data_IF_023421111765
#
_entry.id   IF_023421111765
#
_cell.length_a   1.000
_cell.length_b   1.000
_cell.length_c   1.000
_cell.angle_alpha   90.00
_cell.angle_beta   90.00
_cell.angle_gamma   90.00
#
_symmetry.space_group_name_H-M   'P 1'
#
loop_
_entity.id
_entity.type
_entity.pdbx_description
1 polymer ?
#
# COMPACT_ATOMS: atom_id res chain seq x y z
N UNK A 1 -3.95 20.47 -2.84
CA UNK A 1 -4.17 19.92 -1.12
C UNK A 1 -3.88 18.86 -1.04
N UNK A 2 -3.02 17.95 -0.28
CA UNK A 2 -2.27 16.71 0.23
C UNK A 2 -2.41 16.04 0.98
N UNK A 3 -3.01 16.61 1.83
CA UNK A 3 -4.07 16.25 3.43
C UNK A 3 -4.65 15.06 3.90
N UNK A 4 -4.71 14.48 2.54
CA UNK A 4 -5.32 13.09 2.51
C UNK A 4 -4.76 11.83 1.62
N UNK A 5 -3.60 12.15 0.87
CA UNK A 5 -3.62 11.05 -0.51
C UNK A 5 -2.73 10.24 0.80
N UNK A 6 -2.82 8.79 -0.53
CA UNK A 6 -2.59 7.56 -0.01
C UNK A 6 -0.74 7.57 -0.81
N UNK A 7 -0.51 7.02 0.11
CA UNK A 7 1.63 7.09 -0.39
C UNK A 7 1.70 6.12 0.17
N UNK A 8 2.65 5.36 -1.06
CA UNK A 8 3.00 3.40 -1.13
C UNK A 8 3.98 2.92 -0.25
N UNK A 9 5.04 4.20 -0.01
CA UNK A 9 6.44 4.25 0.98
C UNK A 9 5.89 4.36 2.29
N UNK A 10 4.46 4.95 2.88
CA UNK A 10 4.41 5.08 3.99
C UNK A 10 3.42 3.75 4.55
N UNK A 11 2.44 3.34 2.91
CA UNK A 11 1.89 1.78 3.87
C UNK A 11 2.87 0.46 3.61
N UNK A 12 3.94 0.65 2.53
CA UNK A 12 5.03 0.09 3.00
C UNK A 12 5.50 -0.37 4.37
N UNK A 13 5.51 0.56 5.10
CA UNK A 13 5.75 0.58 6.58
C UNK A 13 5.12 0.34 7.37
N UNK A 14 3.70 0.68 7.35
CA UNK A 14 2.54 0.08 8.02
C UNK A 14 2.67 -1.17 7.67
N UNK A 15 2.39 -2.03 6.39
CA UNK A 15 2.28 -3.39 6.09
C UNK A 15 3.50 -4.19 7.19
N UNK A 16 4.44 -3.89 6.72
CA UNK A 16 5.85 -4.19 7.56
C UNK A 16 5.17 -4.16 9.14
N UNK A 17 5.14 -2.85 9.78
CA UNK A 17 4.83 -3.11 10.89
C UNK A 17 3.95 -4.16 11.42
N UNK A 18 2.59 -3.96 10.25
CA UNK A 18 1.33 -5.06 11.07
C UNK A 18 1.70 -6.45 10.90
N UNK A 19 2.64 -6.69 9.97
CA UNK A 19 2.82 -8.08 9.93
C UNK A 19 3.92 -8.45 10.88
N UNK A 20 5.34 -7.71 11.58
CA UNK A 20 5.42 -7.95 12.31
C UNK A 20 5.21 -7.87 13.57
N UNK A 21 3.65 -7.39 14.14
CA UNK A 21 2.84 -7.79 15.40
C UNK A 21 1.82 -8.81 15.03
N UNK A 22 1.08 -9.23 13.89
CA UNK A 22 0.59 -10.02 13.16
C UNK A 22 1.34 -11.35 13.62
N UNK A 23 2.60 -11.78 13.89
CA UNK A 23 3.66 -12.84 14.18
C UNK A 23 4.09 -12.91 15.61
N UNK A 24 3.41 -12.03 15.93
CA UNK A 24 4.20 -11.87 17.92
C UNK A 24 2.91 -12.06 18.22
N UNK A 25 3.33 -12.84 19.83
CA UNK A 25 1.96 -13.34 20.62
C UNK A 25 1.83 -12.22 21.51
N UNK A 26 0.71 -11.68 21.22
CA UNK A 26 0.25 -10.65 22.04
C UNK A 26 -1.62 -10.31 21.87
N UNK A 27 -2.50 -9.68 22.42
CA UNK A 27 -3.82 -9.68 22.37
C UNK A 27 -3.84 -8.97 21.30
N UNK A 28 -3.42 -8.12 20.54
CA UNK A 28 -3.45 -7.62 19.33
C UNK A 28 -2.90 -8.26 18.01
N UNK A 29 -2.20 -9.38 18.11
CA UNK A 29 -2.03 -10.38 16.59
C UNK A 29 -3.54 -10.41 15.52
N UNK A 30 -4.37 -10.77 16.40
CA UNK A 30 -5.57 -11.02 15.54
C UNK A 30 -5.75 -9.88 14.40
N UNK A 31 -5.83 -8.63 15.32
CA UNK A 31 -6.20 -7.42 14.90
C UNK A 31 -5.02 -7.26 13.22
N UNK A 32 -4.15 -6.96 14.02
CA UNK A 32 -2.85 -6.27 13.06
C UNK A 32 -2.86 -7.53 11.98
N UNK A 33 -2.78 -8.68 12.00
CA UNK A 33 -3.31 -9.56 10.73
C UNK A 33 -4.41 -9.29 10.09
N UNK A 34 -5.56 -8.97 10.73
CA UNK A 34 -6.95 -8.56 9.85
C UNK A 34 -6.65 -7.28 8.93
N UNK A 35 -6.11 -6.20 9.62
CA UNK A 35 -5.09 -5.09 9.02
C UNK A 35 -4.79 -5.14 8.49
N UNK A 36 -3.68 -5.88 8.10
CA UNK A 36 -2.79 -6.19 7.29
C UNK A 36 -3.30 -6.51 5.85
N UNK A 37 -4.01 -7.87 6.03
CA UNK A 37 -5.32 -8.38 4.57
C UNK A 37 -5.60 -7.27 4.27
N UNK A 38 -6.69 -6.66 4.74
CA UNK A 38 -6.97 -5.86 4.27
C UNK A 38 -6.69 -4.59 3.47
N UNK A 39 -5.84 -3.76 4.54
CA UNK A 39 -4.79 -2.94 3.92
C UNK A 39 -3.86 -3.39 2.47
N UNK A 40 -3.10 -4.38 2.18
CA UNK A 40 -2.94 -5.17 1.26
C UNK A 40 -3.61 -5.63 0.19
N UNK A 41 -4.56 -5.64 0.47
CA UNK A 41 -5.67 -6.15 -0.59
C UNK A 41 -5.96 -4.86 -0.97
N UNK A 42 -6.43 -3.79 -0.47
CA UNK A 42 -7.00 -2.45 -0.86
C UNK A 42 -5.73 -1.83 -1.71
N UNK A 43 -4.67 -1.42 -0.91
CA UNK A 43 -3.87 -1.51 -2.34
C UNK A 43 -3.11 -1.44 -3.38
N UNK A 44 -3.28 -3.11 -3.71
CA UNK A 44 -2.94 -4.13 -4.60
C UNK A 44 -4.37 -4.04 -5.70
N UNK A 45 -5.86 -3.88 -4.85
CA UNK A 45 -6.38 -4.07 -5.90
C UNK A 45 -6.75 -2.50 -6.44
N UNK A 46 -6.59 -1.63 -6.00
CA UNK A 46 -6.51 -0.04 -6.55
C UNK A 46 -5.62 0.44 -7.56
N UNK A 47 -3.93 0.06 -6.83
CA UNK A 47 -3.24 0.06 -7.99
C UNK A 47 -2.76 -0.66 -9.40
N UNK A 48 -3.69 -1.88 -9.29
CA UNK A 48 -4.24 -2.38 -10.45
C UNK A 48 -5.61 -1.94 -11.47
N UNK A 49 -6.23 -1.94 -10.88
CA UNK A 49 -7.53 -0.71 -11.58
C UNK A 49 -7.10 0.56 -12.15
N UNK A 50 -6.17 1.16 -11.25
CA UNK A 50 -5.47 2.30 -12.13
C UNK A 50 -4.54 2.44 -13.21
N UNK A 51 -3.99 1.11 -13.03
CA UNK A 51 -2.81 0.52 -13.93
C UNK A 51 -3.65 -0.25 -15.09
N UNK A 52 -4.74 -0.49 -14.60
CA UNK A 52 -5.13 -0.71 -16.19
C UNK A 52 -6.07 -0.27 -17.15
N UNK A 53 -6.64 1.01 -16.29
CA UNK A 53 -7.36 2.28 -16.68
C UNK A 53 -6.42 3.69 -17.31
N UNK A 54 -4.77 3.60 -16.65
CA UNK A 54 -4.52 4.60 -17.48
C UNK A 54 -2.80 4.20 -17.87
N UNK A 55 -2.21 2.73 -17.93
CA UNK A 55 -1.54 2.56 -18.70
C UNK A 55 0.20 3.02 -17.47
N UNK A 56 0.01 4.14 -16.19
CA UNK A 56 0.48 4.33 -15.34
C UNK A 56 0.63 3.62 -14.09
N UNK A 57 1.48 3.54 -13.54
CA UNK A 57 1.79 3.89 -11.59
C UNK A 57 2.22 5.55 -11.38
N UNK A 58 1.52 5.93 -10.47
CA UNK A 58 1.25 7.21 -9.93
C UNK A 58 2.45 7.51 -8.77
N UNK A 59 2.60 8.81 -8.49
CA UNK A 59 3.21 9.04 -7.48
C UNK A 59 2.24 8.84 -6.02
N UNK A 60 1.31 8.96 -5.98
CA UNK A 60 0.27 9.05 -4.91
C UNK A 60 -1.07 8.79 -5.46
N UNK A 61 -2.43 8.17 -4.62
CA UNK A 61 -3.77 8.06 -5.22
C UNK A 61 -4.44 8.97 -3.98
N UNK A 62 -5.42 8.93 -4.57
CA UNK A 62 -6.42 9.91 -4.08
C UNK A 62 -7.50 8.86 -3.05
N UNK A 63 -7.63 9.73 -1.75
CA UNK A 63 -8.26 9.15 -0.93
C UNK A 63 -9.58 8.58 -0.81
N UNK A 64 -10.29 9.85 -1.92
CA UNK A 64 -11.92 9.23 -2.13
C UNK A 64 -11.89 9.01 -3.14
N UNK A 65 -11.36 9.18 -4.32
CA UNK A 65 -11.42 8.17 -5.84
C UNK A 65 -10.81 7.27 -6.01
N UNK A 66 -9.25 7.09 -5.15
CA UNK A 66 -8.56 6.10 -5.41
C UNK A 66 -8.04 6.11 -7.11
N UNK A 67 -7.75 7.03 -7.67
CA UNK A 67 -7.28 7.79 -8.66
C UNK A 67 -6.16 7.75 -8.74
N UNK A 68 -5.13 7.96 -9.60
CA UNK A 68 -3.58 8.17 -9.66
C UNK A 68 -3.99 9.92 -9.29
N UNK A 69 -2.51 10.36 -8.95
CA UNK A 69 -1.91 11.96 -8.94
C UNK A 69 -0.67 12.14 -8.31
N UNK A 70 -0.68 13.49 -8.75
CA UNK A 70 1.13 13.91 -9.38
C UNK A 70 1.72 13.13 -10.13
N UNK A 71 3.01 13.20 -10.42
CA UNK A 71 3.88 12.65 -10.97
C UNK A 71 3.69 11.40 -11.65
N UNK A 72 3.53 10.60 -13.07
CA UNK A 72 3.45 9.79 -14.10
C UNK A 72 4.33 9.66 -15.42
N UNK A 73 4.72 8.77 -15.72
CA UNK A 73 5.22 7.46 -14.95
C UNK A 73 5.76 7.48 -13.79
N UNK A 74 5.57 6.63 -12.50
CA UNK A 74 6.62 7.04 -11.75
C UNK A 74 6.69 6.18 -10.59
N UNK A 75 7.74 5.52 -11.19
CA UNK A 75 8.23 4.35 -10.47
C UNK A 75 9.66 4.08 -9.35
N UNK A 76 9.27 5.43 -8.62
CA UNK A 76 10.18 5.51 -7.43
C UNK A 76 8.95 4.58 -6.44
N UNK A 77 9.10 5.79 -5.13
CA UNK A 77 8.35 4.67 -3.91
C UNK A 77 7.33 3.85 -4.24
N UNK A 78 6.32 3.80 -5.33
CA UNK A 78 5.36 3.37 -5.95
C UNK A 78 5.93 2.18 -6.16
N UNK A 79 6.81 1.97 -7.03
CA UNK A 79 7.26 0.52 -6.79
C UNK A 79 7.56 -0.91 -5.74
N UNK A 80 7.16 0.09 -4.93
CA UNK A 80 7.45 -0.79 -3.33
C UNK A 80 6.16 -1.97 -3.29
N UNK A 81 5.17 -1.59 -4.66
CA UNK A 81 3.84 -2.81 -4.29
C UNK A 81 4.02 -3.94 -4.69
N UNK A 82 5.53 -3.91 -5.73
CA UNK A 82 6.01 -5.39 -5.49
C UNK A 82 6.28 -6.31 -4.49
N UNK A 83 7.23 -5.50 -3.89
CA UNK A 83 7.62 -6.15 -2.13
C UNK A 83 6.07 -5.98 -1.70
N UNK A 84 5.46 -5.49 -1.24
CA UNK A 84 4.01 -5.36 -0.73
C UNK A 84 3.11 -6.86 -1.55
N UNK A 85 3.48 -7.20 -2.96
CA UNK A 85 2.86 -8.02 -3.65
C UNK A 85 3.21 -9.52 -3.07
N UNK A 86 4.59 -9.21 -2.98
CA UNK A 86 5.74 -10.85 -2.99
C UNK A 86 5.68 -10.79 -1.48
N UNK A 87 4.80 -9.90 -0.41
CA UNK A 87 4.77 -10.01 1.24
C UNK A 87 6.73 -9.90 1.38
N UNK A 88 7.38 -9.49 1.28
CA UNK A 88 9.00 -9.03 1.12
C UNK A 88 8.89 -7.58 1.93
N UNK A 89 9.14 -7.69 3.45
CA UNK A 89 9.42 -6.42 3.81
C UNK A 89 11.13 -6.42 4.34
N UNK A 90 11.41 -5.65 4.66
CA UNK A 90 12.97 -5.42 5.43
C UNK A 90 12.61 -5.34 6.83
N UNK A 91 13.58 -6.45 7.64
CA UNK A 91 13.49 -6.87 8.54
C UNK A 91 14.55 -5.93 9.85
#
# INVERSE_FOLDING_TARGET
>A
NYLGAIWINMNYMVLSALQHYAKMSGPYSDKAQDIYKQLRTNLLKNMLRVYEKTGHIWEQYDDKTGNGKGSHPFTGWSSLIVLIMSELYDE
#
